data_IF_189554748699
#
_entry.id   IF_189554748699
#
_cell.length_a   1.000
_cell.length_b   1.000
_cell.length_c   1.000
_cell.angle_alpha   90.00
_cell.angle_beta   90.00
_cell.angle_gamma   90.00
#
_symmetry.space_group_name_H-M   'P 1'
#
loop_
_entity.id
_entity.type
_entity.pdbx_description
1 polymer ?
#
# COMPACT_ATOMS: atom_id res chain seq x y z
N UNK A 1 11.70 9.91 -4.63
CA UNK A 1 12.64 10.08 -3.24
C UNK A 1 11.69 9.49 -1.92
N UNK A 2 10.38 9.69 -1.43
CA UNK A 2 9.53 9.76 -0.30
C UNK A 2 9.35 8.12 -0.47
N UNK A 3 8.68 7.91 -1.12
CA UNK A 3 7.95 6.39 -1.66
C UNK A 3 9.66 5.79 -1.24
N UNK A 4 10.57 5.79 -2.06
CA UNK A 4 11.74 4.69 -1.97
C UNK A 4 12.05 4.95 -0.63
N UNK A 5 12.37 5.87 0.48
CA UNK A 5 12.88 5.83 1.35
C UNK A 5 11.72 5.20 2.35
N UNK A 6 10.35 5.26 2.40
CA UNK A 6 9.49 4.50 3.28
C UNK A 6 9.60 3.32 3.23
N UNK A 7 9.64 3.09 1.70
CA UNK A 7 10.00 1.51 1.31
C UNK A 7 11.09 0.99 2.04
N UNK A 8 12.37 1.44 2.35
CA UNK A 8 13.54 1.25 3.00
C UNK A 8 13.63 0.64 4.26
N UNK A 9 12.52 1.89 5.07
CA UNK A 9 11.96 1.94 6.42
C UNK A 9 11.02 0.42 6.71
N UNK A 10 10.40 0.40 6.08
CA UNK A 10 9.27 -0.51 5.78
C UNK A 10 9.99 -2.55 5.78
N UNK A 11 11.38 -1.77 4.99
CA UNK A 11 11.74 -3.13 4.67
C UNK A 11 12.56 -3.58 5.89
N UNK A 12 13.27 -2.54 6.64
CA UNK A 12 14.24 -2.79 7.45
C UNK A 12 12.90 -3.19 9.05
N UNK A 13 12.07 -2.68 9.32
CA UNK A 13 10.85 -2.63 9.91
C UNK A 13 10.25 -4.61 9.97
N UNK A 14 10.25 -4.98 9.08
CA UNK A 14 9.67 -6.32 8.44
C UNK A 14 10.90 -7.72 8.86
N UNK A 15 12.09 -6.74 8.48
CA UNK A 15 13.37 -8.07 8.84
C UNK A 15 13.27 -8.01 10.22
N UNK A 16 13.30 -6.87 10.91
CA UNK A 16 13.61 -6.73 12.32
C UNK A 16 12.19 -7.69 13.24
N UNK A 17 11.09 -7.39 12.75
CA UNK A 17 10.24 -8.10 12.84
C UNK A 17 10.07 -9.15 12.80
N UNK A 18 10.54 -10.02 11.66
CA UNK A 18 10.55 -11.38 11.28
C UNK A 18 11.89 -11.98 12.13
N UNK A 19 12.73 -11.73 12.47
CA UNK A 19 13.86 -12.51 13.03
C UNK A 19 13.00 -12.43 14.47
N UNK A 20 12.63 -11.29 15.30
CA UNK A 20 12.16 -11.54 16.34
C UNK A 20 10.93 -12.62 16.54
N UNK A 21 10.19 -12.63 15.11
CA UNK A 21 8.98 -14.01 15.61
C UNK A 21 9.93 -15.21 15.14
N UNK A 22 11.04 -15.28 14.61
CA UNK A 22 11.58 -16.22 14.55
C UNK A 22 12.40 -16.99 15.72
N UNK A 23 13.01 -15.53 16.22
CA UNK A 23 13.38 -16.39 18.36
C UNK A 23 12.40 -16.54 19.03
N UNK A 24 10.65 -16.03 18.73
CA UNK A 24 9.54 -16.51 19.40
C UNK A 24 9.33 -17.85 19.40
N UNK A 25 9.32 -18.54 17.98
CA UNK A 25 8.94 -19.64 17.84
C UNK A 25 10.12 -20.59 17.91
N UNK A 26 11.69 -20.42 18.19
CA UNK A 26 12.43 -20.90 18.95
C UNK A 26 12.08 -21.40 20.47
N UNK A 27 11.98 -19.76 21.25
CA UNK A 27 11.66 -20.02 22.24
C UNK A 27 10.26 -21.09 23.07
N UNK A 28 9.40 -21.11 22.46
CA UNK A 28 8.16 -21.98 22.37
C UNK A 28 8.30 -23.39 22.46
N UNK A 29 9.21 -23.58 21.17
CA UNK A 29 9.78 -24.83 20.81
C UNK A 29 10.69 -25.38 21.74
N UNK A 30 11.05 -24.63 22.80
CA UNK A 30 11.96 -24.90 23.97
C UNK A 30 11.36 -25.20 25.34
N UNK A 31 10.03 -24.48 25.18
CA UNK A 31 8.96 -24.25 26.72
C UNK A 31 9.79 -23.86 27.95
N UNK A 32 10.77 -22.97 27.70
CA UNK A 32 11.46 -22.31 28.40
C UNK A 32 11.21 -21.24 28.73
N UNK A 33 10.32 -21.12 29.43
CA UNK A 33 9.55 -19.95 29.61
C UNK A 33 10.00 -19.53 30.98
N UNK A 34 11.24 -18.30 31.13
CA UNK A 34 11.67 -17.86 32.53
C UNK A 34 11.17 -16.54 32.81
N UNK A 35 10.74 -15.94 33.97
CA UNK A 35 9.81 -14.69 33.94
C UNK A 35 10.53 -13.32 34.04
N UNK A 36 11.89 -13.45 33.49
CA UNK A 36 13.03 -12.30 32.85
C UNK A 36 12.47 -12.36 31.54
N UNK A 37 12.54 -13.54 30.44
CA UNK A 37 11.91 -13.56 29.05
C UNK A 37 10.47 -12.83 29.07
N UNK A 38 9.02 -13.16 29.60
CA UNK A 38 8.74 -12.60 29.61
C UNK A 38 8.66 -10.84 29.77
N UNK A 39 9.34 -10.02 30.81
CA UNK A 39 9.34 -8.92 31.04
C UNK A 39 9.82 -8.58 29.87
N UNK A 40 10.86 -8.98 28.88
CA UNK A 40 11.85 -8.56 27.85
C UNK A 40 10.32 -8.51 26.59
N UNK A 41 9.52 -9.81 26.15
CA UNK A 41 8.73 -10.16 25.30
C UNK A 41 7.39 -8.88 25.15
N UNK A 42 7.47 -8.39 26.59
CA UNK A 42 6.30 -7.18 26.43
C UNK A 42 7.31 -5.92 26.53
N UNK A 43 8.00 -5.79 26.82
CA UNK A 43 8.46 -4.29 26.22
C UNK A 43 9.47 -4.29 24.95
N UNK A 44 9.29 -5.21 24.34
CA UNK A 44 10.18 -5.36 22.93
C UNK A 44 8.63 -5.40 22.20
N UNK A 45 7.91 -6.09 22.39
CA UNK A 45 6.76 -6.16 21.37
C UNK A 45 5.86 -5.23 21.23
N UNK A 46 5.41 -4.30 22.91
CA UNK A 46 4.62 -3.57 23.12
C UNK A 46 5.63 -2.19 23.49
N UNK A 47 6.87 -1.95 23.26
CA UNK A 47 7.17 -0.77 24.06
C UNK A 47 7.88 -0.31 22.31
N UNK A 48 9.27 -1.48 21.65
CA UNK A 48 9.56 -1.31 20.80
C UNK A 48 8.49 -1.42 19.28
N UNK A 49 8.65 -2.40 19.28
CA UNK A 49 7.66 -2.76 17.70
C UNK A 49 6.57 -2.22 17.71
N UNK A 50 5.81 -1.96 18.42
CA UNK A 50 4.61 -1.33 18.03
C UNK A 50 4.77 0.29 18.05
N UNK A 51 5.07 0.70 18.60
CA UNK A 51 5.89 2.10 18.51
C UNK A 51 6.65 2.51 17.54
N UNK A 52 7.22 1.68 17.28
CA UNK A 52 7.88 1.50 15.88
C UNK A 52 7.17 2.06 14.66
N UNK A 53 5.99 1.26 14.45
CA UNK A 53 5.12 0.67 13.60
C UNK A 53 4.16 1.76 13.77
N UNK A 54 3.72 2.53 14.87
CA UNK A 54 2.85 3.61 14.71
C UNK A 54 3.58 4.90 14.47
N UNK A 55 4.89 5.15 14.46
CA UNK A 55 5.56 6.55 14.08
C UNK A 55 5.54 6.06 12.52
N UNK A 56 6.28 4.91 12.29
CA UNK A 56 6.18 4.48 10.91
C UNK A 56 4.83 5.17 10.03
N UNK A 57 3.30 4.77 10.55
CA UNK A 57 1.98 5.10 9.99
C UNK A 57 1.87 6.29 10.22
N UNK A 58 1.95 7.18 10.94
CA UNK A 58 1.97 8.58 11.09
C UNK A 58 2.76 9.43 10.54
N UNK A 59 4.17 8.60 10.25
CA UNK A 59 4.94 9.25 8.96
C UNK A 59 4.59 9.23 7.12
N UNK A 60 3.85 8.05 6.98
CA UNK A 60 2.88 8.07 6.07
C UNK A 60 1.63 8.50 5.82
N UNK A 61 1.07 8.73 6.99
CA UNK A 61 0.03 9.39 7.18
C UNK A 61 0.44 11.17 6.86
N UNK A 62 1.60 11.64 7.33
CA UNK A 62 1.96 12.97 7.01
C UNK A 62 2.55 13.03 5.33
N UNK A 63 3.40 12.59 4.58
CA UNK A 63 3.61 12.02 3.84
C UNK A 63 2.41 11.73 2.99
N UNK A 64 1.55 11.23 3.20
CA UNK A 64 0.15 11.30 2.47
C UNK A 64 -0.60 12.55 2.30
N UNK A 65 -0.61 13.56 3.53
CA UNK A 65 -1.08 14.71 3.09
C UNK A 65 -0.40 15.44 2.81
N UNK A 66 0.75 15.35 3.11
CA UNK A 66 1.83 16.49 1.52
C UNK A 66 1.35 16.12 0.65
N UNK A 67 1.52 15.00 0.05
CA UNK A 67 1.39 14.25 -1.27
C UNK A 67 0.09 14.31 -1.65
N UNK A 68 -0.97 14.15 -1.16
CA UNK A 68 -2.39 13.79 -1.27
C UNK A 68 -3.06 14.43 -2.89
N UNK A 69 -2.50 16.08 -2.82
CA UNK A 69 -2.74 17.22 -3.74
C UNK A 69 -2.05 16.83 -5.00
N UNK A 70 -0.81 16.49 -4.76
CA UNK A 70 0.55 16.73 -6.15
C UNK A 70 -0.18 15.30 -6.69
N UNK A 71 0.15 14.04 -5.95
CA UNK A 71 -0.80 12.90 -6.66
C UNK A 71 -1.66 13.00 -7.12
N UNK A 72 -2.95 13.84 -6.50
CA UNK A 72 -3.95 14.00 -7.74
C UNK A 72 -3.66 14.77 -8.56
N UNK A 73 -3.19 15.92 -8.80
CA UNK A 73 -2.78 16.18 -9.60
C UNK A 73 -2.04 15.53 -10.39
N UNK A 74 -1.37 14.86 -10.53
CA UNK A 74 -0.20 14.34 -11.86
C UNK A 74 -1.33 13.61 -12.02
N UNK A 75 -1.98 12.29 -11.47
CA UNK A 75 -3.06 11.47 -12.06
C UNK A 75 -3.95 12.09 -12.69
N UNK A 76 -4.76 13.19 -12.41
CA UNK A 76 -5.51 14.11 -13.34
C UNK A 76 -4.84 14.40 -14.53
N UNK A 77 -3.65 14.99 -14.35
CA UNK A 77 -2.90 14.84 -15.61
C UNK A 77 -2.31 14.38 -16.46
N UNK A 78 -2.31 13.17 -15.98
CA UNK A 78 -2.01 12.19 -16.85
C UNK A 78 -3.00 11.14 -17.94
N UNK A 79 -3.92 11.22 -16.79
CA UNK A 79 -4.97 10.97 -17.53
C UNK A 79 -5.78 11.70 -18.29
N UNK A 80 -5.86 13.45 -18.37
CA UNK A 80 -6.70 13.57 -19.97
C UNK A 80 -5.50 13.83 -20.89
N UNK A 81 -3.82 13.65 -20.48
CA UNK A 81 -2.91 13.41 -21.75
C UNK A 81 -3.44 12.17 -22.48
N UNK A 82 -3.44 10.87 -21.16
CA UNK A 82 -3.35 9.64 -22.25
C UNK A 82 -4.98 9.62 -23.09
N UNK A 83 -6.11 10.51 -22.48
CA UNK A 83 -7.21 10.45 -22.95
C UNK A 83 -7.75 11.11 -24.25
N UNK A 84 -6.46 12.00 -24.18
CA UNK A 84 -6.47 13.01 -25.68
C UNK A 84 -6.02 11.78 -26.84
N UNK A 85 -4.58 11.57 -26.14
CA UNK A 85 -3.78 10.20 -27.19
C UNK A 85 -4.52 9.05 -28.20
N UNK A 86 -5.45 8.78 -27.13
CA UNK A 86 -6.53 7.83 -27.27
C UNK A 86 -7.74 8.56 -28.27
N UNK A 87 -8.02 9.66 -28.04
CA UNK A 87 -8.64 10.10 -29.08
C UNK A 87 -8.35 10.40 -30.30
N UNK A 88 -6.79 11.33 -30.49
CA UNK A 88 -5.96 11.46 -31.59
C UNK A 88 -5.85 10.19 -32.64
N UNK A 89 -5.75 8.91 -31.97
CA UNK A 89 -5.27 7.81 -32.31
C UNK A 89 -6.65 7.28 -33.05
N UNK A 90 -7.86 7.22 -32.72
CA UNK A 90 -8.89 6.82 -33.06
C UNK A 90 -9.36 7.23 -33.57
N UNK A 91 -9.64 8.81 -33.80
CA UNK A 91 -10.85 10.07 -34.51
C UNK A 91 -10.05 10.48 -35.60
N UNK A 92 -8.78 11.16 -35.67
CA UNK A 92 -8.26 11.75 -36.27
C UNK A 92 -7.13 11.63 -37.81
N UNK A 93 -7.51 10.33 -38.15
CA UNK A 93 -6.89 9.51 -38.73
C UNK A 93 -5.25 9.70 -38.91
N UNK A 94 -4.76 9.75 -38.25
CA UNK A 94 -3.06 10.78 -38.27
C UNK A 94 -2.38 10.06 -39.44
N UNK A 95 -1.25 10.56 -39.97
CA UNK A 95 -0.55 9.92 -41.14
C UNK A 95 0.54 9.01 -40.64
N UNK A 96 0.74 8.10 -40.80
CA UNK A 96 1.75 6.72 -40.28
C UNK A 96 2.77 7.05 -39.19
N UNK A 97 3.63 8.41 -39.76
CA UNK A 97 4.77 9.15 -39.08
C UNK A 97 3.99 9.46 -37.54
N UNK A 98 2.81 10.00 -37.42
CA UNK A 98 2.34 10.75 -36.49
C UNK A 98 1.76 9.99 -35.55
N UNK A 99 0.84 8.77 -36.07
CA UNK A 99 0.70 7.54 -35.52
C UNK A 99 1.70 6.61 -34.50
N UNK A 100 2.50 6.61 -35.15
CA UNK A 100 3.84 6.48 -34.25
C UNK A 100 4.41 6.91 -33.08
N UNK A 101 4.21 8.13 -33.51
CA UNK A 101 4.58 9.36 -32.75
C UNK A 101 3.62 9.21 -31.12
N UNK A 102 2.51 8.94 -31.26
CA UNK A 102 1.13 9.37 -30.61
C UNK A 102 1.20 7.76 -29.42
N UNK A 103 1.37 6.52 -30.80
CA UNK A 103 1.33 5.36 -29.70
C UNK A 103 2.78 5.51 -28.72
N UNK A 104 4.48 5.97 -29.27
CA UNK A 104 5.39 6.04 -28.17
C UNK A 104 4.96 7.24 -27.31
N UNK A 105 3.95 8.28 -27.11
CA UNK A 105 3.62 8.90 -26.03
C UNK A 105 2.85 8.35 -25.25
N UNK A 106 1.87 7.64 -25.42
CA UNK A 106 1.12 6.90 -24.58
C UNK A 106 1.71 5.83 -24.23
N UNK A 107 2.37 5.28 -24.22
CA UNK A 107 3.24 4.41 -23.85
C UNK A 107 4.05 4.90 -22.50
N UNK A 108 4.55 6.31 -22.90
CA UNK A 108 5.18 6.72 -21.75
C UNK A 108 4.67 7.16 -20.62
N UNK A 109 3.49 7.56 -21.39
CA UNK A 109 2.13 8.26 -19.70
C UNK A 109 1.84 6.88 -19.33
N UNK A 110 1.29 5.53 -19.73
CA UNK A 110 1.19 4.60 -19.04
C UNK A 110 2.32 4.24 -18.65
N UNK A 111 3.45 4.10 -18.99
CA UNK A 111 4.63 3.81 -17.97
C UNK A 111 4.64 4.13 -16.52
N UNK A 112 4.32 5.70 -16.50
CA UNK A 112 4.55 6.86 -15.99
C UNK A 112 3.50 6.72 -14.76
N UNK A 113 2.17 5.84 -15.22
CA UNK A 113 0.99 6.04 -14.23
C UNK A 113 0.97 4.37 -13.51
N UNK A 114 2.09 3.73 -14.42
CA UNK A 114 2.24 2.42 -13.48
C UNK A 114 2.95 2.76 -13.01
N UNK A 115 4.14 3.36 -12.75
CA UNK A 115 5.46 3.28 -11.77
C UNK A 115 4.96 3.96 -10.58
N UNK A 116 3.98 4.95 -10.97
CA UNK A 116 3.53 5.44 -9.84
C UNK A 116 2.17 4.89 -8.59
N UNK A 117 1.20 3.79 -9.65
CA UNK A 117 0.75 3.11 -8.72
C UNK A 117 1.35 1.41 -8.27
N UNK A 118 2.43 1.16 -9.18
CA UNK A 118 3.31 0.27 -8.60
C UNK A 118 3.71 0.38 -7.20
N UNK A 119 4.54 1.87 -6.90
CA UNK A 119 4.68 2.70 -5.90
C UNK A 119 3.96 2.94 -4.72
N UNK A 120 2.97 3.23 -5.03
CA UNK A 120 2.03 3.22 -4.00
C UNK A 120 0.94 2.07 -2.84
N UNK A 121 0.97 0.74 -3.93
CA UNK A 121 0.96 -0.59 -3.89
C UNK A 121 1.70 -1.15 -3.33
N UNK A 122 2.92 -1.23 -3.37
CA UNK A 122 4.44 -1.39 -2.81
C UNK A 122 4.05 -1.07 -1.12
N UNK A 123 4.10 0.09 -1.04
CA UNK A 123 3.50 0.79 0.48
C UNK A 123 2.83 0.30 1.41
N UNK A 124 1.32 0.45 0.25
CA UNK A 124 0.41 -0.55 0.90
C UNK A 124 0.88 -1.99 1.25
N UNK A 125 1.20 -2.70 -0.01
CA UNK A 125 1.38 -4.18 0.39
C UNK A 125 1.98 -4.16 1.74
N UNK A 126 2.96 -3.52 1.53
CA UNK A 126 4.09 -4.45 2.56
C UNK A 126 3.97 -3.58 4.53
N UNK A 127 2.50 -2.45 4.40
CA UNK A 127 2.09 -2.18 5.42
C UNK A 127 1.01 -3.61 5.92
N UNK A 128 0.26 -4.37 5.18
CA UNK A 128 -0.19 -4.90 5.39
C UNK A 128 0.37 -6.38 5.95
N UNK A 129 1.90 -6.46 5.10
CA UNK A 129 2.97 -7.49 5.61
C UNK A 129 3.31 -7.73 6.84
N UNK A 130 3.69 -6.18 7.32
CA UNK A 130 3.63 -5.47 8.68
C UNK A 130 3.15 -6.30 9.52
N UNK A 131 1.95 -5.29 9.49
CA UNK A 131 0.65 -6.06 10.58
C UNK A 131 0.41 -7.46 10.68
N UNK A 132 0.38 -8.22 9.61
CA UNK A 132 0.41 -9.79 9.96
C UNK A 132 1.31 -9.83 10.56
N UNK A 133 2.58 -10.11 10.07
CA UNK A 133 3.46 -10.53 11.21
C UNK A 133 3.33 -9.70 12.59
N UNK A 134 3.10 -8.74 12.58
CA UNK A 134 2.66 -8.11 14.53
C UNK A 134 1.34 -9.08 15.17
N UNK A 135 0.30 -9.27 14.27
CA UNK A 135 -0.58 -10.30 14.47
C UNK A 135 0.11 -11.49 14.88
N UNK A 136 0.74 -12.60 14.28
CA UNK A 136 1.36 -13.43 14.43
C UNK A 136 1.88 -13.68 15.69
N UNK A 137 3.08 -12.72 16.08
CA UNK A 137 3.23 -12.67 17.30
C UNK A 137 2.56 -12.47 18.38
N UNK A 138 2.01 -11.57 17.96
CA UNK A 138 0.66 -11.14 19.57
C UNK A 138 0.24 -12.17 19.52
N UNK A 139 -0.55 -13.26 18.65
CA UNK A 139 -1.12 -14.74 18.93
C UNK A 139 -0.05 -15.55 19.84
N UNK A 140 1.07 -15.79 19.50
CA UNK A 140 1.96 -16.38 20.17
C UNK A 140 2.13 -15.90 21.10
N UNK A 141 2.41 -14.90 21.16
CA UNK A 141 2.87 -14.18 22.49
C UNK A 141 1.64 -14.87 23.80
N UNK A 142 0.24 -14.53 23.07
CA UNK A 142 -1.20 -15.19 24.16
C UNK A 142 -0.80 -16.76 24.33
N UNK A 143 -0.95 -17.39 23.13
CA UNK A 143 -1.05 -18.82 23.69
C UNK A 143 0.68 -19.29 24.53
N UNK A 144 1.70 -18.25 24.54
CA UNK A 144 2.58 -18.77 24.85
C UNK A 144 2.08 -18.54 26.86
N UNK A 145 1.17 -17.74 26.97
CA UNK A 145 0.73 -17.12 28.60
C UNK A 145 -0.51 -17.22 28.47
N UNK A 146 -1.18 -18.51 28.42
CA UNK A 146 -2.73 -18.99 28.78
C UNK A 146 -3.68 -19.05 30.64
N UNK A 147 -2.46 -18.31 30.80
CA UNK A 147 -3.43 -17.51 32.49
C UNK A 147 -2.96 -16.18 32.59
N UNK A 148 -2.12 -14.95 32.00
CA UNK A 148 -2.53 -13.75 32.63
C UNK A 148 -2.62 -12.27 31.78
N UNK A 149 -2.51 -12.76 30.71
CA UNK A 149 -3.20 -11.80 29.53
C UNK A 149 -4.53 -11.63 29.14
N UNK A 150 -4.60 -11.41 30.30
CA UNK A 150 -6.06 -10.48 30.42
C UNK A 150 -6.25 -8.69 30.57
N UNK A 151 -5.27 -8.49 29.58
CA UNK A 151 -4.14 -6.91 29.61
C UNK A 151 -5.32 -6.16 28.80
N UNK A 152 -6.30 -5.15 29.14
CA UNK A 152 -6.74 -4.68 28.34
C UNK A 152 -5.89 -3.46 27.30
N UNK A 153 -4.64 -3.70 27.06
CA UNK A 153 -3.80 -3.24 26.56
C UNK A 153 -3.22 -4.21 25.08
N UNK A 154 -3.11 -5.61 25.96
CA UNK A 154 -2.89 -5.99 24.42
C UNK A 154 -4.47 -6.79 23.74
N UNK A 155 -5.41 -6.43 24.30
CA UNK A 155 -6.65 -6.89 23.59
C UNK A 155 -7.08 -5.24 22.64
N UNK A 156 -6.27 -4.41 23.00
CA UNK A 156 -6.70 -2.88 22.12
C UNK A 156 -5.54 -3.31 21.33
N UNK A 157 -4.72 -3.55 21.28
CA UNK A 157 -3.47 -3.96 20.23
C UNK A 157 -3.84 -4.76 19.00
N UNK A 158 -4.68 -5.84 19.79
CA UNK A 158 -5.25 -6.69 18.44
C UNK A 158 -6.28 -6.13 17.72
N UNK A 159 -7.14 -5.24 18.37
CA UNK A 159 -8.23 -4.84 18.16
C UNK A 159 -7.66 -3.70 16.98
N UNK A 160 -6.41 -2.79 17.59
CA UNK A 160 -6.03 -1.86 16.32
C UNK A 160 -5.54 -2.39 14.99
N UNK A 161 -4.73 -3.91 15.92
CA UNK A 161 -4.13 -4.45 14.49
C UNK A 161 -5.01 -4.70 13.50
N UNK A 162 -6.14 -5.77 13.73
CA UNK A 162 -6.98 -5.95 13.13
C UNK A 162 -7.82 -5.13 12.17
N UNK A 163 -8.12 -3.76 12.84
CA UNK A 163 -8.86 -2.70 12.32
C UNK A 163 -7.97 -1.81 10.81
N UNK A 164 -6.72 -2.13 11.01
CA UNK A 164 -5.13 -1.69 10.32
C UNK A 164 -5.56 -2.96 9.09
N UNK A 165 -5.79 -3.95 9.50
CA UNK A 165 -5.47 -5.06 8.12
C UNK A 165 -6.52 -4.91 7.32
N UNK A 166 -7.75 -4.30 7.88
CA UNK A 166 -9.07 -4.96 7.08
C UNK A 166 -8.80 -3.31 6.57
N UNK A 167 -8.62 -2.38 6.65
CA UNK A 167 -8.12 -0.81 5.89
C UNK A 167 -6.16 -0.23 6.66
N UNK A 168 -5.81 -1.01 5.40
CA UNK A 168 -4.23 -0.61 5.40
C UNK A 168 -4.05 0.48 5.12
N UNK A 169 -3.18 1.37 5.62
CA UNK A 169 -2.69 3.31 5.43
C UNK A 169 -1.87 2.72 4.13
N UNK A 170 -2.09 3.81 3.22
CA UNK A 170 -1.34 4.05 1.90
C UNK A 170 -1.94 5.48 1.11
N UNK A 171 -1.34 5.39 0.09
CA UNK A 171 -1.05 6.75 -0.57
C UNK A 171 -2.61 6.99 -1.34
N UNK A 172 -3.34 8.31 -0.71
CA UNK A 172 -4.82 8.38 -1.07
C UNK A 172 -4.97 10.09 -2.13
N UNK A 173 -5.57 9.59 -3.32
CA UNK A 173 -6.21 10.81 -3.58
C UNK A 173 -6.77 12.01 -3.24
N UNK A 174 -7.37 13.12 -3.40
CA UNK A 174 -8.33 13.90 -2.55
C UNK A 174 -9.39 13.11 -2.65
N UNK A 175 -10.25 12.73 -3.61
CA UNK A 175 -11.47 11.90 -3.22
C UNK A 175 -11.21 10.58 -2.73
N UNK A 176 -10.68 10.86 -1.86
CA UNK A 176 -10.16 9.60 -0.49
C UNK A 176 -9.90 8.44 -1.21
N UNK A 177 -9.66 8.02 -2.14
CA UNK A 177 -9.20 7.06 -3.10
C UNK A 177 -8.05 6.49 -2.73
N UNK A 178 -7.71 5.12 -1.68
CA UNK A 178 -6.47 4.77 -1.95
C UNK A 178 -6.06 4.22 -3.13
N UNK A 179 -4.57 5.00 -3.41
CA UNK A 179 -4.19 4.23 -4.97
C UNK A 179 -3.79 2.97 -4.88
N UNK A 180 -4.02 2.22 -5.27
CA UNK A 180 -3.83 0.77 -5.47
C UNK A 180 -3.64 -0.38 -7.15
N UNK A 181 -3.55 -1.03 -7.44
CA UNK A 181 -3.10 -2.04 -8.42
C UNK A 181 -4.55 -1.87 -9.20
N UNK A 182 -5.67 -2.16 -8.25
CA UNK A 182 -7.24 -1.83 -8.79
C UNK A 182 -7.22 -0.53 -10.20
N UNK A 183 -6.90 0.19 -8.89
CA UNK A 183 -7.03 1.69 -9.58
C UNK A 183 -6.52 1.71 -11.04
N UNK A 184 -5.60 1.27 -11.15
CA UNK A 184 -4.55 1.00 -12.92
C UNK A 184 -6.41 0.10 -13.73
N UNK A 185 -6.77 -0.70 -12.92
CA UNK A 185 -7.83 -1.89 -14.08
C UNK A 185 -8.93 -0.66 -14.23
N UNK A 186 -9.29 -0.30 -13.01
CA UNK A 186 -10.72 0.81 -12.85
C UNK A 186 -10.12 1.98 -14.22
N UNK A 187 -9.19 2.62 -14.05
CA UNK A 187 -8.82 3.74 -14.89
C UNK A 187 -8.78 3.02 -16.14
N UNK A 188 -8.16 2.23 -16.82
CA UNK A 188 -8.30 1.18 -18.20
C UNK A 188 -9.58 0.88 -18.92
N UNK A 189 -10.52 0.36 -17.83
CA UNK A 189 -12.47 -0.03 -18.15
C UNK A 189 -12.89 1.57 -18.37
N UNK A 190 -12.60 2.43 -17.46
CA UNK A 190 -13.71 3.29 -17.15
C UNK A 190 -12.96 4.13 -18.81
N UNK A 191 -11.56 4.45 -19.18
CA UNK A 191 -10.90 4.92 -20.91
C UNK A 191 -11.75 4.26 -21.77
N UNK A 192 -11.84 2.36 -21.87
CA UNK A 192 -12.67 2.14 -22.81
C UNK A 192 -13.75 2.28 -23.10
N UNK A 193 -14.75 1.88 -21.75
CA UNK A 193 -16.13 2.41 -21.94
C UNK A 193 -16.44 3.52 -22.31
N UNK A 194 -15.94 4.65 -22.21
CA UNK A 194 -15.74 6.32 -22.38
C UNK A 194 -15.58 6.20 -23.77
N UNK A 195 -14.73 5.64 -24.88
CA UNK A 195 -14.19 5.47 -25.91
C UNK A 195 -15.28 4.51 -26.95
N UNK A 196 -15.94 3.19 -26.26
CA UNK A 196 -16.74 2.47 -26.79
C UNK A 196 -18.19 2.94 -26.63
N UNK A 197 -18.38 3.87 -25.86
CA UNK A 197 -20.40 5.16 -25.69
C UNK A 197 -19.87 5.93 -26.81
N UNK A 198 -18.81 6.36 -26.84
CA UNK A 198 -18.69 7.74 -28.03
C UNK A 198 -18.76 6.98 -29.44
N UNK A 199 -17.77 5.88 -29.71
CA UNK A 199 -17.62 5.24 -31.23
C UNK A 199 -19.10 4.97 -31.27
N UNK A 200 -20.32 4.10 -30.46
CA UNK A 200 -21.51 4.23 -31.14
C UNK A 200 -22.31 5.09 -31.67
N UNK A 201 -22.11 6.51 -31.18
CA UNK A 201 -22.81 8.05 -31.28
C UNK A 201 -22.17 8.46 -32.80
N UNK A 202 -20.99 7.60 -33.17
CA UNK A 202 -20.78 8.39 -34.74
C UNK A 202 -21.38 7.19 -35.39
N UNK A 203 -21.51 6.08 -35.50
CA UNK A 203 -22.03 4.96 -36.09
C UNK A 203 -23.69 4.89 -36.53
N UNK A 204 -24.24 6.31 -36.18
CA UNK A 204 -25.93 6.02 -36.85
C UNK A 204 -26.40 7.57 -37.32
N UNK A 205 -25.13 8.18 -37.95
CA UNK A 205 -25.45 9.06 -39.19
C UNK A 205 -25.09 8.67 -40.62
#
# INVERSE_FOLDING_TARGET
MAQYYLNLRQKSLCRTLQRFYERLLRYERKQIIHRNFRQFLHRKIIGHHYQSFAMLQSEIHDYNQQLKRYLSVIFTLITVMITYLVYLVLMTKPKFIYLLLFILLAQAHYGTLSLLIIGCNMIKQNNVKILQLQRKCLTLSSTCERKLFHNYQLLKFETITNIQLDRPSGFQLENGMIITSYTFVTFLVNISTFFFLISQNFGRE
#
